data_IF_146252772779
#
_entry.id   IF_146252772779
#
_cell.length_a   1.000
_cell.length_b   1.000
_cell.length_c   1.000
_cell.angle_alpha   90.00
_cell.angle_beta   90.00
_cell.angle_gamma   90.00
#
_symmetry.space_group_name_H-M   'P 1'
#
loop_
_entity.id
_entity.type
_entity.pdbx_description
1 polymer ?
#
# COMPACT_ATOMS: atom_id res chain seq x y z
N UNK A 1 13.39 -13.14 -10.37
CA UNK A 1 12.60 -13.94 -11.42
C UNK A 1 12.06 -15.17 -10.30
N UNK A 2 10.56 -14.82 -10.02
CA UNK A 2 10.19 -16.01 -9.34
C UNK A 2 10.29 -17.20 -10.12
N UNK A 3 11.25 -18.20 -9.18
CA UNK A 3 11.16 -19.69 -9.59
C UNK A 3 9.27 -19.78 -10.35
N UNK A 4 9.20 -19.79 -11.51
CA UNK A 4 8.37 -20.81 -11.40
C UNK A 4 7.69 -22.58 -10.95
N UNK A 5 6.84 -23.00 -10.64
CA UNK A 5 6.90 -23.87 -9.84
C UNK A 5 7.37 -24.95 -11.13
N UNK A 6 8.79 -25.91 -11.01
CA UNK A 6 9.12 -26.93 -11.48
C UNK A 6 8.71 -27.33 -12.71
N UNK A 7 8.72 -27.04 -14.36
CA UNK A 7 8.02 -27.70 -14.94
C UNK A 7 8.42 -29.02 -15.33
N UNK A 8 7.91 -29.90 -15.70
CA UNK A 8 8.35 -31.29 -16.14
C UNK A 8 9.05 -31.73 -17.18
N UNK A 9 9.14 -31.06 -17.44
CA UNK A 9 9.82 -30.74 -19.11
C UNK A 9 11.51 -31.25 -19.12
N UNK A 10 12.51 -31.03 -18.12
CA UNK A 10 13.29 -31.56 -17.71
C UNK A 10 13.94 -33.29 -17.76
N UNK A 11 12.78 -33.73 -16.57
CA UNK A 11 12.72 -34.61 -16.68
C UNK A 11 11.73 -36.03 -18.03
N UNK A 12 11.17 -34.79 -18.46
CA UNK A 12 10.34 -35.44 -19.76
C UNK A 12 11.16 -35.95 -20.94
N UNK A 13 11.95 -34.49 -21.23
CA UNK A 13 13.73 -34.81 -21.92
C UNK A 13 14.37 -35.94 -21.69
N UNK A 14 14.83 -36.26 -20.60
CA UNK A 14 15.91 -37.05 -20.08
C UNK A 14 14.97 -38.38 -20.56
N UNK A 15 14.25 -38.59 -19.79
CA UNK A 15 13.82 -40.10 -20.34
C UNK A 15 13.33 -40.33 -21.72
N UNK A 16 13.05 -39.42 -22.65
CA UNK A 16 12.65 -39.33 -23.69
C UNK A 16 13.68 -39.60 -24.46
N UNK A 17 15.09 -38.74 -24.48
CA UNK A 17 16.57 -39.10 -24.79
C UNK A 17 17.01 -40.68 -24.19
N UNK A 18 16.48 -40.37 -23.23
CA UNK A 18 17.01 -41.69 -22.77
C UNK A 18 16.69 -43.04 -23.37
N UNK A 19 15.47 -43.33 -23.58
CA UNK A 19 14.41 -43.91 -24.19
C UNK A 19 15.16 -44.22 -25.69
N UNK A 20 15.58 -42.94 -26.06
CA UNK A 20 16.02 -43.28 -27.71
C UNK A 20 17.76 -44.36 -27.56
N UNK A 21 18.11 -43.78 -27.17
CA UNK A 21 19.32 -44.73 -27.00
C UNK A 21 19.19 -45.91 -26.97
N UNK A 22 19.96 -46.77 -27.30
CA UNK A 22 19.86 -48.31 -27.93
C UNK A 22 20.34 -49.13 -26.38
N UNK A 23 19.45 -49.94 -26.01
CA UNK A 23 19.36 -50.82 -24.30
C UNK A 23 21.03 -51.30 -24.45
N UNK A 24 21.48 -51.88 -25.48
CA UNK A 24 22.98 -52.34 -24.88
C UNK A 24 23.74 -51.06 -24.58
N UNK A 25 23.79 -49.60 -25.28
CA UNK A 25 24.39 -48.48 -24.57
C UNK A 25 23.88 -48.16 -22.97
N UNK A 26 22.66 -48.35 -22.77
CA UNK A 26 21.93 -48.14 -21.48
C UNK A 26 22.59 -49.25 -20.15
N UNK A 27 22.80 -50.39 -20.61
CA UNK A 27 22.74 -51.62 -20.43
C UNK A 27 24.51 -51.31 -19.70
N UNK A 28 25.25 -51.05 -20.35
CA UNK A 28 26.84 -50.87 -20.51
C UNK A 28 27.41 -49.37 -19.63
N UNK A 29 26.63 -48.34 -19.92
CA UNK A 29 26.77 -47.11 -19.07
C UNK A 29 26.52 -47.84 -17.33
N UNK A 30 25.49 -48.76 -17.17
CA UNK A 30 25.33 -49.60 -16.12
C UNK A 30 26.58 -50.26 -15.58
N UNK A 31 27.12 -50.95 -16.32
CA UNK A 31 28.47 -51.85 -15.71
C UNK A 31 29.85 -51.04 -15.62
N UNK A 32 29.20 -49.98 -16.02
CA UNK A 32 31.00 -49.05 -16.49
C UNK A 32 32.06 -48.92 -15.25
N UNK A 33 32.57 -48.71 -14.99
CA UNK A 33 33.77 -48.61 -13.93
C UNK A 33 33.09 -47.40 -13.02
N UNK A 34 32.44 -46.10 -13.92
CA UNK A 34 31.76 -44.88 -13.06
C UNK A 34 30.79 -44.99 -14.16
N UNK A 35 29.13 -45.72 -13.29
CA UNK A 35 28.35 -45.82 -13.86
C UNK A 35 27.50 -44.57 -14.07
N UNK A 36 26.27 -44.37 -14.62
CA UNK A 36 25.41 -43.34 -15.07
C UNK A 36 26.13 -42.45 -15.59
N UNK A 37 27.20 -42.25 -16.54
CA UNK A 37 28.11 -40.94 -16.81
C UNK A 37 27.47 -40.81 -18.11
N UNK A 38 27.04 -41.68 -19.16
CA UNK A 38 25.56 -41.40 -19.93
C UNK A 38 24.85 -40.87 -19.56
N UNK A 39 24.54 -40.90 -18.88
CA UNK A 39 22.64 -40.78 -17.82
C UNK A 39 22.85 -39.05 -17.46
N UNK A 40 23.98 -39.02 -16.66
CA UNK A 40 24.30 -37.30 -16.74
C UNK A 40 24.77 -36.49 -17.87
N UNK A 41 24.77 -37.57 -19.01
CA UNK A 41 25.10 -36.36 -20.03
C UNK A 41 24.11 -36.60 -20.98
N UNK A 42 23.02 -37.07 -20.71
CA UNK A 42 21.91 -36.95 -21.15
C UNK A 42 20.60 -36.00 -20.34
N UNK A 43 20.79 -36.04 -19.16
CA UNK A 43 20.28 -35.10 -18.09
C UNK A 43 21.27 -33.21 -18.67
N UNK A 44 22.12 -33.22 -18.81
CA UNK A 44 22.73 -31.95 -19.55
C UNK A 44 21.95 -31.84 -20.68
N UNK A 45 21.79 -32.33 -21.57
CA UNK A 45 21.20 -32.31 -22.96
C UNK A 45 19.53 -32.11 -22.91
N UNK A 46 18.95 -33.07 -22.13
CA UNK A 46 17.54 -32.68 -21.48
C UNK A 46 17.21 -31.31 -20.93
N UNK A 47 18.31 -30.53 -20.08
CA UNK A 47 18.04 -29.31 -19.48
C UNK A 47 18.39 -28.28 -20.60
N UNK A 48 19.16 -27.98 -21.60
CA UNK A 48 19.34 -27.05 -22.60
C UNK A 48 17.56 -27.36 -23.58
N UNK A 49 17.69 -29.07 -23.93
CA UNK A 49 15.91 -29.10 -24.72
C UNK A 49 14.91 -28.47 -24.24
N UNK A 50 14.54 -28.51 -22.30
CA UNK A 50 13.79 -27.87 -22.00
C UNK A 50 13.32 -26.75 -21.92
N UNK A 51 14.98 -25.44 -22.04
CA UNK A 51 15.12 -24.23 -22.37
C UNK A 51 14.59 -23.86 -23.47
N UNK A 52 15.04 -24.69 -24.31
CA UNK A 52 14.71 -24.37 -25.93
C UNK A 52 12.99 -24.33 -26.09
N UNK A 53 12.65 -25.60 -25.15
CA UNK A 53 10.97 -25.63 -25.29
C UNK A 53 10.33 -24.55 -24.46
N UNK A 54 10.41 -23.96 -23.73
CA UNK A 54 9.95 -23.09 -22.96
C UNK A 54 10.64 -22.18 -23.53
N UNK A 55 11.17 -21.57 -24.41
CA UNK A 55 11.81 -20.47 -25.40
C UNK A 55 10.62 -20.82 -26.11
N UNK A 56 10.19 -21.71 -26.88
CA UNK A 56 9.30 -21.76 -28.03
C UNK A 56 7.68 -21.37 -27.21
N UNK A 57 7.74 -22.00 -26.37
CA UNK A 57 6.24 -22.04 -25.64
C UNK A 57 5.62 -20.23 -25.63
N UNK A 58 7.07 -19.60 -24.96
CA UNK A 58 7.07 -17.98 -25.26
C UNK A 58 6.51 -17.26 -26.23
N UNK A 59 7.10 -17.90 -27.75
CA UNK A 59 7.00 -17.22 -28.83
C UNK A 59 5.18 -17.22 -28.89
N UNK A 60 4.56 -18.25 -28.33
CA UNK A 60 3.52 -18.04 -28.73
C UNK A 60 2.52 -17.44 -27.98
N UNK A 61 3.46 -16.89 -26.43
CA UNK A 61 2.58 -16.11 -25.62
C UNK A 61 2.81 -14.32 -25.94
N UNK A 62 4.15 -14.67 -26.29
CA UNK A 62 4.74 -13.13 -26.83
C UNK A 62 3.88 -12.06 -27.35
N UNK A 63 3.11 -12.26 -28.39
CA UNK A 63 2.07 -11.65 -29.19
C UNK A 63 0.74 -11.34 -28.40
N UNK A 64 0.40 -11.37 -27.15
CA UNK A 64 -0.37 -11.38 -26.84
C UNK A 64 -0.19 -10.64 -25.52
N UNK A 65 -0.72 -9.05 -25.35
CA UNK A 65 -0.13 -8.55 -24.47
C UNK A 65 -0.23 -8.50 -22.68
N UNK A 66 -1.52 -9.43 -22.36
CA UNK A 66 -1.56 -10.52 -21.40
C UNK A 66 -0.53 -11.10 -20.82
N UNK A 67 -0.44 -11.79 -21.72
CA UNK A 67 0.93 -12.75 -21.30
C UNK A 67 2.14 -12.56 -22.01
N UNK A 68 2.04 -11.87 -22.50
CA UNK A 68 4.00 -11.47 -23.32
C UNK A 68 4.51 -11.37 -21.83
N UNK A 69 6.38 -11.36 -21.94
CA UNK A 69 7.14 -11.11 -21.28
C UNK A 69 7.34 -9.05 -21.18
N UNK A 70 7.71 -9.08 -19.80
CA UNK A 70 8.04 -7.31 -19.92
C UNK A 70 8.66 -6.78 -20.92
N UNK A 71 9.74 -7.33 -22.16
CA UNK A 71 10.46 -7.04 -22.74
C UNK A 71 9.70 -6.82 -24.14
N UNK A 72 8.18 -7.50 -24.33
CA UNK A 72 7.48 -7.31 -25.06
C UNK A 72 6.69 -6.20 -25.60
N UNK A 73 6.28 -6.08 -24.25
CA UNK A 73 5.27 -4.93 -24.25
C UNK A 73 5.76 -3.34 -24.98
N UNK A 74 6.34 -2.86 -24.93
CA UNK A 74 7.18 -1.86 -25.70
C UNK A 74 7.07 -2.08 -27.35
N UNK A 75 7.29 -3.20 -27.71
CA UNK A 75 7.26 -3.75 -29.28
C UNK A 75 5.98 -3.79 -29.80
N UNK A 76 4.96 -3.89 -28.97
CA UNK A 76 3.04 -4.42 -29.10
C UNK A 76 2.60 -2.95 -28.42
N UNK A 77 3.64 -1.76 -27.80
CA UNK A 77 3.31 -0.56 -27.71
C UNK A 77 3.49 0.27 -29.01
N UNK A 78 4.93 0.17 -29.61
CA UNK A 78 4.77 0.55 -31.45
C UNK A 78 3.45 0.34 -32.12
N UNK A 79 3.43 -0.79 -32.04
CA UNK A 79 2.53 -1.31 -33.09
C UNK A 79 1.06 -0.58 -32.98
N UNK A 80 0.65 -0.21 -32.05
CA UNK A 80 -0.55 0.33 -31.75
C UNK A 80 -0.16 1.51 -31.65
N UNK A 81 0.46 2.44 -31.89
CA UNK A 81 1.79 3.50 -31.51
C UNK A 81 1.46 4.34 -30.60
N UNK A 82 1.44 3.93 -29.14
CA UNK A 82 1.21 4.21 -27.91
C UNK A 82 2.62 5.02 -27.22
N UNK A 83 2.97 5.85 -26.82
CA UNK A 83 4.02 6.20 -25.87
C UNK A 83 3.59 6.20 -24.64
N UNK A 84 4.64 5.09 -24.04
CA UNK A 84 4.11 5.00 -23.14
C UNK A 84 4.60 6.01 -21.99
N UNK A 85 4.20 5.67 -20.75
CA UNK A 85 5.13 6.57 -19.70
C UNK A 85 5.68 5.55 -18.63
N UNK A 86 7.25 6.35 -19.22
CA UNK A 86 8.38 5.41 -18.09
C UNK A 86 8.38 4.89 -16.56
N UNK A 87 7.26 6.29 -15.82
CA UNK A 87 7.16 5.81 -14.24
C UNK A 87 6.30 5.33 -14.40
N UNK A 88 5.48 4.69 -14.98
CA UNK A 88 4.35 3.88 -14.56
C UNK A 88 5.39 2.02 -14.67
N UNK A 89 4.62 1.42 -13.29
CA UNK A 89 4.79 -0.42 -13.05
C UNK A 89 4.80 -0.99 -14.28
N UNK A 90 5.38 -1.89 -14.26
CA UNK A 90 4.96 -2.89 -15.55
C UNK A 90 3.67 -3.59 -15.52
N UNK A 91 2.67 -4.05 -14.45
CA UNK A 91 1.68 -4.00 -14.53
C UNK A 91 0.63 -2.66 -15.39
N UNK A 92 1.50 -1.57 -14.71
CA UNK A 92 0.01 -0.29 -15.59
C UNK A 92 0.82 0.06 -16.84
N UNK A 93 1.72 -0.13 -16.98
CA UNK A 93 2.40 -0.23 -18.83
C UNK A 93 1.98 -0.74 -19.35
N UNK A 94 1.27 -2.40 -19.12
CA UNK A 94 0.75 -3.53 -19.98
C UNK A 94 -0.71 -3.02 -20.29
N UNK A 95 -1.48 -2.60 -18.90
CA UNK A 95 -2.62 -2.25 -19.12
C UNK A 95 -3.18 -0.78 -20.21
N UNK A 96 -1.99 0.38 -19.98
CA UNK A 96 -2.62 1.23 -21.13
C UNK A 96 -2.09 0.64 -22.63
N UNK A 97 -0.79 -0.03 -22.68
CA UNK A 97 -1.01 -0.15 -24.03
C UNK A 97 -2.36 -1.47 -24.64
N UNK A 98 -2.95 -2.14 -23.77
CA UNK A 98 -4.05 -2.83 -23.72
C UNK A 98 -5.25 -2.28 -24.44
N UNK A 99 -5.18 -1.22 -23.28
CA UNK A 99 -6.93 0.07 -23.56
C UNK A 99 -6.16 0.94 -24.43
N UNK A 100 -5.30 1.00 -25.00
CA UNK A 100 -4.96 2.14 -25.85
C UNK A 100 -5.98 2.44 -26.94
N UNK A 101 -6.18 1.74 -27.83
CA UNK A 101 -7.81 1.84 -28.84
C UNK A 101 -8.98 2.38 -28.23
N UNK A 102 -9.10 1.83 -26.93
CA UNK A 102 -10.40 1.87 -26.00
C UNK A 102 -10.33 3.65 -25.46
N UNK A 103 -9.30 3.83 -25.28
CA UNK A 103 -8.91 5.29 -25.06
C UNK A 103 -8.97 6.11 -25.96
N UNK A 104 -8.44 5.77 -27.29
CA UNK A 104 -8.20 6.82 -28.79
C UNK A 104 -9.65 6.80 -28.83
N UNK A 105 -10.83 5.86 -29.30
CA UNK A 105 -12.27 5.73 -29.52
C UNK A 105 -13.28 6.59 -28.65
N UNK A 106 -12.87 6.49 -27.43
CA UNK A 106 -13.69 7.25 -26.23
C UNK A 106 -12.78 8.92 -25.59
N UNK A 107 -11.93 9.11 -26.04
CA UNK A 107 -11.18 10.27 -26.13
C UNK A 107 -12.13 11.60 -25.55
N UNK A 108 -11.81 11.92 -24.20
CA UNK A 108 -12.63 13.42 -24.18
C UNK A 108 -13.94 12.84 -22.98
N UNK A 109 -14.72 11.63 -23.12
CA UNK A 109 -15.49 11.47 -22.18
C UNK A 109 -14.86 11.70 -20.78
N UNK A 110 -15.84 11.56 -19.68
CA UNK A 110 -15.54 12.01 -18.38
C UNK A 110 -14.87 10.27 -17.79
N UNK A 111 -15.72 9.45 -18.02
CA UNK A 111 -16.10 8.14 -17.44
C UNK A 111 -14.21 7.53 -17.72
N UNK A 112 -14.01 7.72 -19.32
CA UNK A 112 -12.39 7.46 -19.57
C UNK A 112 -11.67 7.64 -19.24
N UNK A 113 -11.50 8.63 -18.73
CA UNK A 113 -10.28 9.96 -17.70
C UNK A 113 -10.48 9.41 -16.02
N UNK A 114 -11.70 8.98 -15.80
CA UNK A 114 -11.91 8.33 -14.48
C UNK A 114 -11.38 6.54 -14.84
N UNK A 115 -11.01 6.22 -15.49
CA UNK A 115 -10.72 4.85 -16.08
C UNK A 115 -9.10 4.96 -15.91
N UNK A 116 -8.96 5.56 -17.03
CA UNK A 116 -7.65 6.09 -16.90
C UNK A 116 -6.93 6.36 -15.82
N UNK A 117 -7.44 7.19 -14.78
CA UNK A 117 -6.63 7.76 -13.80
C UNK A 117 -6.38 6.80 -12.72
N UNK A 118 -7.08 5.59 -12.93
CA UNK A 118 -7.15 4.43 -12.07
C UNK A 118 -5.86 3.50 -12.89
N UNK A 119 -6.32 3.13 -13.88
CA UNK A 119 -4.90 2.70 -14.84
C UNK A 119 -3.61 2.83 -14.61
N UNK A 120 -3.36 4.41 -14.25
CA UNK A 120 -2.10 4.85 -14.31
C UNK A 120 -1.88 4.73 -13.01
N UNK A 121 -2.33 5.53 -11.74
CA UNK A 121 -2.28 5.37 -10.55
C UNK A 121 -2.85 4.24 -9.47
N UNK A 122 -3.61 3.56 -9.69
CA UNK A 122 -4.13 2.34 -9.19
C UNK A 122 -5.32 2.86 -7.89
N UNK A 123 -5.03 4.25 -8.10
CA UNK A 123 -6.10 5.27 -7.24
C UNK A 123 -7.87 5.92 -7.85
N UNK A 124 -8.32 5.32 -6.76
CA UNK A 124 -9.71 5.74 -7.56
C UNK A 124 -9.82 7.01 -7.51
N UNK A 125 -10.05 7.53 -8.65
CA UNK A 125 -10.45 8.86 -9.24
C UNK A 125 -12.41 9.72 -9.46
N UNK A 126 -12.31 11.10 -8.85
CA UNK A 126 -13.68 10.92 -9.73
C UNK A 126 -13.30 12.83 -10.44
N UNK A 127 -13.32 12.73 -11.92
CA UNK A 127 -13.70 13.83 -12.83
C UNK A 127 -14.63 14.25 -12.96
N UNK A 128 -14.61 16.24 -12.33
CA UNK A 128 -15.46 16.79 -12.67
C UNK A 128 -15.67 18.11 -13.20
N UNK A 129 -16.68 18.19 -14.05
CA UNK A 129 -16.52 19.93 -15.26
C UNK A 129 -16.82 20.86 -14.33
N UNK A 130 -15.63 21.61 -13.90
CA UNK A 130 -15.61 22.56 -13.08
C UNK A 130 -16.40 24.00 -13.60
N UNK A 131 -17.43 24.00 -15.13
CA UNK A 131 -17.76 24.82 -14.89
C UNK A 131 -19.71 24.60 -14.25
N UNK A 132 -20.06 23.49 -13.58
CA UNK A 132 -20.79 23.04 -12.51
C UNK A 132 -20.63 24.35 -11.23
N UNK A 133 -19.57 24.14 -10.97
CA UNK A 133 -18.84 24.84 -9.80
C UNK A 133 -18.56 26.66 -10.05
N UNK A 134 -18.92 27.11 -10.90
CA UNK A 134 -18.37 28.41 -11.19
C UNK A 134 -18.96 29.29 -10.24
N UNK A 135 -18.24 30.05 -9.93
CA UNK A 135 -18.68 31.27 -8.74
C UNK A 135 -18.41 32.53 -9.34
N UNK A 136 -19.61 33.28 -9.18
CA UNK A 136 -19.78 34.54 -9.78
C UNK A 136 -19.81 35.26 -8.77
N UNK A 137 -19.36 37.01 -8.15
CA UNK A 137 -19.21 37.73 -7.30
C UNK A 137 -20.53 38.57 -7.98
N UNK A 138 -21.51 38.55 -7.04
CA UNK A 138 -22.48 39.71 -7.56
C UNK A 138 -22.06 41.25 -7.92
N UNK A 139 -22.59 41.92 -8.44
CA UNK A 139 -22.52 43.39 -8.85
C UNK A 139 -23.75 44.26 -8.92
N UNK A 140 -23.54 45.90 -8.74
CA UNK A 140 -24.82 46.28 -8.50
C UNK A 140 -25.69 46.43 -9.93
N UNK A 141 -25.38 45.51 -10.95
CA UNK A 141 -26.32 45.50 -11.96
C UNK A 141 -26.49 44.55 -11.95
N UNK A 142 -26.46 43.32 -11.15
CA UNK A 142 -27.61 42.25 -11.21
C UNK A 142 -28.55 42.19 -10.17
N UNK A 143 -30.20 41.80 -10.65
CA UNK A 143 -30.92 42.08 -10.17
C UNK A 143 -30.64 41.67 -8.58
N UNK A 144 -31.71 42.54 -8.06
CA UNK A 144 -32.04 41.86 -6.17
C UNK A 144 -32.52 40.66 -5.87
N UNK A 145 -31.79 39.43 -5.41
CA UNK A 145 -32.84 38.11 -5.04
C UNK A 145 -33.98 38.37 -4.83
N UNK A 146 -35.14 38.07 -5.70
CA UNK A 146 -36.72 38.13 -5.30
C UNK A 146 -37.00 37.08 -4.27
N UNK A 147 -36.69 36.40 -3.49
CA UNK A 147 -36.91 35.59 -3.00
C UNK A 147 -35.73 35.36 -1.65
N UNK A 148 -36.36 35.30 -0.37
CA UNK A 148 -35.59 34.76 1.08
C UNK A 148 -35.27 33.39 1.10
N UNK A 149 -33.70 32.96 1.54
CA UNK A 149 -33.93 31.41 1.52
C UNK A 149 -33.65 30.74 0.34
N UNK A 150 -32.66 30.93 -0.53
CA UNK A 150 -31.83 29.34 -1.26
C UNK A 150 -32.63 29.40 -2.22
N UNK A 151 -33.26 29.78 -2.82
CA UNK A 151 -33.08 30.04 -4.51
C UNK A 151 -33.06 31.52 -5.17
N UNK A 152 -31.93 31.75 -5.16
CA UNK A 152 -32.07 32.87 -5.78
C UNK A 152 -32.57 32.95 -6.87
N UNK A 153 -33.72 33.34 -7.94
CA UNK A 153 -34.67 33.80 -9.31
C UNK A 153 -33.42 34.39 -9.77
N UNK A 154 -32.98 34.84 -10.81
CA UNK A 154 -32.56 35.21 -11.97
C UNK A 154 -31.12 35.74 -11.62
N UNK A 155 -30.50 35.02 -10.76
CA UNK A 155 -28.82 34.92 -10.89
C UNK A 155 -28.62 34.02 -12.28
N UNK A 156 -27.54 35.10 -12.98
CA UNK A 156 -26.39 34.07 -13.94
C UNK A 156 -26.42 32.31 -13.50
N UNK A 157 -26.00 31.56 -14.69
CA UNK A 157 -25.60 30.77 -14.76
C UNK A 157 -24.50 30.48 -14.12
N UNK A 158 -24.18 29.75 -12.93
CA UNK A 158 -23.07 29.45 -12.25
C UNK A 158 -22.88 30.16 -10.75
N UNK A 159 -24.05 30.62 -10.02
CA UNK A 159 -24.10 30.45 -8.91
C UNK A 159 -23.55 31.83 -7.86
N UNK A 160 -23.57 31.37 -6.53
CA UNK A 160 -22.63 32.36 -6.03
C UNK A 160 -22.25 31.74 -5.14
N UNK A 161 -20.68 32.21 -4.93
CA UNK A 161 -20.56 31.50 -3.45
C UNK A 161 -20.36 31.42 -2.20
N UNK A 162 -21.04 30.51 -1.55
CA UNK A 162 -21.37 31.03 -0.07
C UNK A 162 -19.99 30.66 0.69
N UNK A 163 -19.76 32.07 1.19
CA UNK A 163 -18.15 32.29 1.79
C UNK A 163 -18.95 32.16 3.20
N UNK A 164 -19.80 31.82 3.82
CA UNK A 164 -20.53 32.15 5.06
C UNK A 164 -20.20 30.40 5.63
N UNK A 165 -19.69 29.62 4.94
CA UNK A 165 -19.73 28.21 5.33
C UNK A 165 -18.36 27.79 6.00
N UNK A 166 -17.58 27.93 7.07
CA UNK A 166 -16.05 27.63 7.45
C UNK A 166 -15.49 26.43 7.36
N UNK A 167 -16.91 25.62 7.66
CA UNK A 167 -16.78 23.77 8.10
C UNK A 167 -16.32 23.63 6.57
N UNK A 168 -16.90 23.87 5.56
CA UNK A 168 -16.29 23.40 4.01
C UNK A 168 -15.01 23.31 3.85
N UNK A 169 -14.01 24.79 4.43
CA UNK A 169 -12.94 24.85 4.58
C UNK A 169 -12.54 24.12 5.25
N UNK A 170 -12.60 23.74 6.18
CA UNK A 170 -12.21 22.88 7.32
C UNK A 170 -11.91 21.20 6.93
N UNK A 171 -12.97 21.05 6.18
CA UNK A 171 -13.02 19.34 5.22
C UNK A 171 -12.08 19.40 4.56
N UNK A 172 -11.71 20.73 3.58
CA UNK A 172 -10.74 20.22 2.80
C UNK A 172 -9.84 19.45 3.03
N UNK A 173 -9.35 18.33 1.75
CA UNK A 173 -7.92 17.48 2.19
C UNK A 173 -8.69 16.32 3.33
N UNK A 174 -9.64 16.45 4.10
CA UNK A 174 -10.23 15.38 4.40
C UNK A 174 -11.20 14.19 4.01
N UNK A 175 -11.64 12.82 4.80
CA UNK A 175 -12.61 12.23 4.34
C UNK A 175 -13.93 12.58 3.71
N UNK A 176 -14.10 13.89 4.17
CA UNK A 176 -15.58 14.53 4.16
C UNK A 176 -15.27 15.39 3.32
N UNK A 177 -14.19 15.46 2.54
CA UNK A 177 -14.13 16.41 1.41
C UNK A 177 -15.14 15.95 -0.11
N UNK A 178 -15.92 17.33 0.34
CA UNK A 178 -16.95 17.23 -0.70
C UNK A 178 -16.80 18.21 -1.89
N UNK A 179 -16.15 17.62 -3.29
CA UNK A 179 -15.46 18.70 -4.38
C UNK A 179 -16.95 19.45 -4.86
N UNK A 180 -18.25 19.37 -4.25
CA UNK A 180 -19.62 20.17 -4.88
C UNK A 180 -18.59 21.52 -3.73
N UNK A 181 -18.26 22.28 -2.98
CA UNK A 181 -18.01 22.68 -2.17
C UNK A 181 -16.69 23.92 -2.67
N UNK A 182 -16.04 23.12 -3.67
CA UNK A 182 -14.89 23.98 -3.88
C UNK A 182 -15.20 24.73 -5.30
N UNK A 183 -14.95 26.36 -4.95
CA UNK A 183 -16.03 27.73 -5.75
C UNK A 183 -14.65 27.60 -6.78
N UNK A 184 -15.01 27.28 -8.38
CA UNK A 184 -14.01 27.55 -9.15
C UNK A 184 -14.41 28.97 -9.78
N UNK A 185 -13.34 30.13 -9.34
CA UNK A 185 -13.03 31.14 -10.08
C UNK A 185 -12.48 31.45 -11.22
N UNK A 186 -12.10 30.58 -11.89
CA UNK A 186 -11.50 31.17 -13.24
C UNK A 186 -12.55 32.14 -13.91
N UNK A 187 -11.64 32.33 -15.30
CA UNK A 187 -12.90 32.79 -16.25
C UNK A 187 -13.18 31.42 -17.14
N UNK A 188 -14.62 31.67 -17.19
CA UNK A 188 -15.05 30.72 -18.28
C UNK A 188 -15.24 30.93 -19.60
N UNK A 189 -15.15 32.58 -19.86
CA UNK A 189 -15.06 33.07 -21.05
C UNK A 189 -13.78 32.87 -21.78
N UNK A 190 -12.93 33.10 -22.90
CA UNK A 190 -11.90 33.10 -23.69
C UNK A 190 -12.11 32.15 -24.75
N UNK A 191 -10.34 32.34 -25.21
CA UNK A 191 -9.89 30.97 -26.55
C UNK A 191 -10.71 29.73 -25.95
N UNK A 192 -10.42 29.19 -24.78
CA UNK A 192 -10.67 28.21 -24.41
C UNK A 192 -12.32 27.88 -24.26
N UNK A 193 -13.03 28.83 -23.92
CA UNK A 193 -14.21 27.84 -23.99
C UNK A 193 -14.85 27.70 -22.44
N UNK A 194 -15.91 27.11 -22.43
CA UNK A 194 -16.39 26.94 -21.09
C UNK A 194 -16.55 25.27 -20.58
N UNK A 195 -16.53 24.75 -21.68
CA UNK A 195 -15.87 23.22 -21.82
C UNK A 195 -14.39 22.95 -22.10
N UNK A 196 -13.47 22.06 -21.35
CA UNK A 196 -12.62 21.50 -22.28
C UNK A 196 -12.08 20.70 -20.90
N UNK A 197 -11.13 20.22 -21.18
CA UNK A 197 -10.00 19.29 -20.34
C UNK A 197 -9.28 20.15 -19.44
N UNK A 198 -9.10 21.94 -19.82
CA UNK A 198 -8.13 23.46 -18.71
C UNK A 198 -9.68 23.15 -17.89
N UNK A 199 -11.01 22.99 -17.77
CA UNK A 199 -11.82 23.18 -17.18
C UNK A 199 -12.26 21.66 -15.99
N UNK A 200 -11.40 20.54 -16.08
CA UNK A 200 -11.79 19.69 -15.51
C UNK A 200 -11.08 19.84 -14.10
N UNK A 201 -11.39 19.28 -13.21
CA UNK A 201 -11.15 19.01 -12.22
C UNK A 201 -10.71 17.29 -11.78
N UNK A 202 -9.66 16.84 -11.43
CA UNK A 202 -9.35 15.11 -11.26
C UNK A 202 -9.28 15.04 -9.30
N UNK A 203 -10.16 14.48 -8.84
CA UNK A 203 -10.10 14.18 -7.63
C UNK A 203 -9.77 13.19 -7.50
N UNK A 204 -8.22 12.89 -6.60
CA UNK A 204 -7.81 11.40 -6.86
C UNK A 204 -8.14 11.03 -4.93
N UNK A 205 -8.62 10.10 -4.95
CA UNK A 205 -8.78 9.40 -3.26
C UNK A 205 -7.83 8.46 -3.19
N UNK A 206 -6.74 8.74 -2.77
CA UNK A 206 -5.69 8.37 -1.94
C UNK A 206 -5.64 8.17 -0.72
N UNK A 207 -5.03 6.92 -0.25
CA UNK A 207 -4.91 7.18 1.21
C UNK A 207 -3.79 8.31 2.40
N UNK A 208 -4.18 8.44 2.95
CA UNK A 208 -3.39 8.87 3.90
C UNK A 208 -2.23 8.21 4.52
N UNK A 209 -0.82 8.61 4.92
CA UNK A 209 -0.01 7.72 5.87
C UNK A 209 0.42 8.27 6.94
N UNK A 210 0.25 6.90 7.95
CA UNK A 210 0.03 7.10 9.17
C UNK A 210 1.44 6.33 9.54
N UNK A 211 1.81 6.98 10.47
CA UNK A 211 3.10 6.13 11.47
C UNK A 211 2.59 5.20 12.59
N UNK A 212 2.95 4.19 12.87
CA UNK A 212 2.87 3.58 14.18
C UNK A 212 4.76 3.58 14.63
N UNK A 213 4.76 4.27 15.35
CA UNK A 213 6.56 3.88 16.25
C UNK A 213 6.54 3.19 17.22
N UNK A 214 7.49 2.07 17.52
CA UNK A 214 7.68 1.25 18.41
C UNK A 214 6.85 -0.11 18.57
N UNK A 215 5.68 -0.21 17.78
CA UNK A 215 4.61 -0.92 18.11
C UNK A 215 4.80 -2.29 18.47
N UNK A 216 4.04 -3.00 19.58
CA UNK A 216 4.69 -4.67 19.84
C UNK A 216 4.15 -5.13 18.84
N UNK A 217 4.21 -6.10 17.64
CA UNK A 217 4.10 -7.45 16.75
C UNK A 217 2.76 -7.60 17.48
N UNK A 218 2.16 -8.41 16.55
CA UNK A 218 1.40 -9.54 17.39
C UNK A 218 1.95 -11.15 16.89
N UNK A 219 2.31 -11.62 18.23
CA UNK A 219 2.82 -13.07 18.09
C UNK A 219 2.01 -14.15 17.39
N UNK A 220 1.95 -14.73 15.93
CA UNK A 220 1.20 -15.87 15.53
C UNK A 220 1.15 -17.38 17.05
N UNK A 221 2.32 -17.34 17.62
CA UNK A 221 2.25 -17.99 18.81
C UNK A 221 3.51 -19.13 18.47
N UNK A 222 4.82 -18.75 17.62
CA UNK A 222 6.02 -19.45 18.02
C UNK A 222 7.17 -18.38 18.05
N UNK A 223 7.33 -17.31 18.49
CA UNK A 223 7.78 -15.93 18.87
C UNK A 223 8.76 -15.71 17.21
N UNK A 224 8.41 -16.22 16.18
CA UNK A 224 9.07 -16.18 15.10
C UNK A 224 8.48 -15.52 13.93
N UNK A 225 6.78 -15.86 14.53
CA UNK A 225 6.08 -15.66 13.23
C UNK A 225 5.23 -14.09 13.78
N UNK A 226 5.55 -13.15 13.52
CA UNK A 226 4.64 -11.78 13.88
C UNK A 226 4.04 -11.10 12.80
N UNK A 227 2.77 -10.42 13.48
CA UNK A 227 2.13 -9.16 12.45
C UNK A 227 2.10 -7.62 12.72
N UNK A 228 2.48 -7.43 12.00
CA UNK A 228 2.83 -5.78 12.35
C UNK A 228 1.85 -4.99 13.15
N UNK A 229 0.50 -5.36 12.41
CA UNK A 229 -0.15 -4.91 13.64
C UNK A 229 -0.46 -5.50 14.87
N UNK A 230 -0.76 -4.92 15.65
CA UNK A 230 -1.02 -5.66 17.11
C UNK A 230 -2.27 -6.23 17.29
N UNK A 231 -3.41 -6.24 16.74
CA UNK A 231 -4.44 -7.08 16.57
C UNK A 231 -4.56 -8.23 15.76
N UNK A 232 -2.68 -8.58 15.10
CA UNK A 232 -3.28 -9.66 14.44
C UNK A 232 -3.54 -9.74 12.69
N UNK A 233 -4.14 -8.71 12.60
CA UNK A 233 -4.87 -8.52 11.10
C UNK A 233 -3.20 -7.99 10.00
N UNK A 234 -4.09 -8.73 8.62
CA UNK A 234 -2.64 -8.31 8.19
C UNK A 234 -3.42 -7.08 7.46
N UNK A 235 -2.40 -6.01 7.17
CA UNK A 235 -2.15 -4.90 6.33
C UNK A 235 -1.15 -4.56 5.82
N UNK A 236 -1.23 -3.84 4.66
CA UNK A 236 -0.80 -3.36 3.32
C UNK A 236 -0.09 -2.39 4.36
N UNK A 237 1.60 -2.40 3.86
CA UNK A 237 2.79 -1.69 4.54
C UNK A 237 2.70 -0.78 3.46
N UNK A 238 2.96 0.90 4.43
CA UNK A 238 2.71 2.04 3.23
C UNK A 238 4.15 3.10 2.75
N UNK A 239 4.88 3.71 2.23
CA UNK A 239 5.75 4.28 2.31
C UNK A 239 5.74 6.01 2.88
N UNK A 240 6.57 6.35 3.58
CA UNK A 240 6.09 7.42 3.84
C UNK A 240 5.95 8.58 3.16
N UNK A 241 5.23 9.76 3.05
CA UNK A 241 4.88 10.88 2.38
C UNK A 241 5.97 12.05 2.70
N UNK A 242 6.97 11.76 1.67
CA UNK A 242 8.16 13.13 2.14
C UNK A 242 7.35 14.41 1.28
N UNK A 243 7.44 15.55 3.08
CA UNK A 243 7.05 16.52 2.66
C UNK A 243 7.97 17.52 2.35
N UNK A 244 8.30 18.46 1.73
CA UNK A 244 9.28 19.93 1.26
C UNK A 244 9.22 20.31 2.15
N UNK A 245 10.15 20.85 3.67
CA UNK A 245 9.75 21.84 4.29
C UNK A 245 10.04 23.35 3.61
N UNK A 246 10.95 23.31 3.01
CA UNK A 246 11.44 24.25 2.32
C UNK A 246 11.24 24.85 0.54
N UNK A 247 10.70 25.24 0.09
CA UNK A 247 10.80 25.46 -1.53
C UNK A 247 12.22 25.08 -2.11
N UNK A 248 13.53 25.31 -1.49
CA UNK A 248 14.56 25.37 -1.92
C UNK A 248 14.86 23.37 -1.66
N UNK A 249 14.39 22.73 -1.10
CA UNK A 249 14.41 21.31 -1.30
C UNK A 249 13.24 20.43 -2.37
N UNK A 250 12.72 21.48 -2.80
CA UNK A 250 12.08 20.72 -3.70
C UNK A 250 12.22 20.52 -5.14
N UNK A 251 12.04 19.20 -5.24
CA UNK A 251 12.71 18.25 -6.30
C UNK A 251 11.62 17.08 -6.69
N UNK A 252 11.31 16.59 -7.83
CA UNK A 252 10.31 15.82 -8.37
C UNK A 252 11.11 14.45 -7.07
N UNK A 253 9.26 14.37 -6.80
CA UNK A 253 9.40 13.36 -5.78
C UNK A 253 9.80 11.84 -6.53
N UNK A 254 10.44 10.70 -5.57
CA UNK A 254 10.49 9.12 -6.58
C UNK A 254 9.58 8.43 -5.96
N UNK A 255 9.38 7.54 -6.75
CA UNK A 255 8.38 6.52 -6.33
C UNK A 255 8.20 6.30 -5.17
N UNK A 256 8.98 6.21 -3.99
CA UNK A 256 9.02 5.35 -2.66
C UNK A 256 9.10 6.89 -1.65
N UNK A 257 8.93 7.58 -2.11
CA UNK A 257 8.57 8.99 -1.40
C UNK A 257 7.03 9.39 -1.51
N UNK A 258 6.38 8.99 -2.45
CA UNK A 258 4.79 8.74 -2.82
C UNK A 258 3.30 7.86 -1.20
N UNK A 259 3.05 8.52 -1.02
CA UNK A 259 1.90 7.66 0.05
C UNK A 259 1.28 6.46 -0.96
N UNK A 260 2.07 5.30 -1.23
CA UNK A 260 1.76 4.06 -1.89
C UNK A 260 2.38 2.77 -0.97
N UNK A 261 1.30 1.79 -1.21
CA UNK A 261 2.09 0.78 -0.46
C UNK A 261 3.41 0.12 -1.19
N UNK A 262 4.21 -0.47 0.14
CA UNK A 262 5.28 -1.21 -0.33
C UNK A 262 5.66 -2.64 -0.79
N UNK A 263 5.82 -2.52 -2.24
CA UNK A 263 6.19 -3.64 -3.05
C UNK A 263 7.40 -4.40 -2.14
N UNK A 264 7.14 -5.64 -2.86
CA UNK A 264 8.35 -6.52 -2.48
C UNK A 264 9.58 -6.07 -2.93
N UNK A 265 9.54 -5.43 -4.11
CA UNK A 265 10.89 -4.80 -4.86
C UNK A 265 11.54 -3.82 -4.33
N UNK A 266 10.52 -3.16 -3.72
CA UNK A 266 10.74 -2.05 -3.04
C UNK A 266 11.55 -2.08 -1.61
N UNK A 267 11.35 -3.07 -1.14
CA UNK A 267 11.90 -3.71 0.19
C UNK A 267 13.50 -4.29 -0.47
N UNK A 268 13.79 -4.86 -1.81
CA UNK A 268 15.12 -4.94 -1.71
C UNK A 268 15.66 -4.07 -2.34
N UNK A 269 15.38 -3.10 -2.62
CA UNK A 269 16.25 -2.16 -3.45
C UNK A 269 16.83 -1.09 -2.43
N UNK A 270 15.77 -0.69 -0.87
CA UNK A 270 16.22 0.46 -0.44
C UNK A 270 15.11 0.17 0.88
N UNK A 271 15.77 -0.46 2.28
CA UNK A 271 14.94 -0.51 3.15
C UNK A 271 14.59 1.09 3.75
N UNK A 272 13.70 1.80 3.53
CA UNK A 272 12.90 2.68 3.49
C UNK A 272 13.14 3.23 4.81
N UNK A 273 13.00 4.22 5.48
CA UNK A 273 13.09 5.06 6.46
C UNK A 273 11.36 4.61 7.22
N UNK A 274 10.57 4.07 6.55
CA UNK A 274 9.26 3.74 6.31
C UNK A 274 9.42 2.56 7.15
N UNK A 275 10.22 1.59 7.30
CA UNK A 275 10.23 0.27 8.38
C UNK A 275 11.17 0.55 9.17
N UNK A 276 11.19 0.50 10.42
CA UNK A 276 11.67 0.12 11.59
C UNK A 276 11.76 -1.19 11.92
N UNK A 277 12.89 -2.08 12.17
CA UNK A 277 12.39 -3.39 13.18
C UNK A 277 13.43 -3.54 14.04
N UNK A 278 13.19 -4.11 15.52
CA UNK A 278 13.84 -4.03 16.81
C UNK A 278 14.04 -4.96 17.28
N UNK A 279 14.84 -5.74 17.37
CA UNK A 279 14.47 -7.50 17.89
C UNK A 279 14.68 -7.36 19.69
N UNK A 280 15.38 -5.62 20.09
CA UNK A 280 15.31 -5.30 21.76
C UNK A 280 15.36 -3.91 21.30
N UNK A 281 15.27 -3.49 22.56
CA UNK A 281 15.36 -2.04 22.83
C UNK A 281 16.80 -1.93 22.16
N UNK A 282 16.92 -0.88 21.27
CA UNK A 282 17.93 -0.40 20.78
C UNK A 282 19.02 -1.10 20.05
N UNK A 283 18.21 -2.50 19.78
CA UNK A 283 18.75 -3.79 18.73
C UNK A 283 17.91 -3.29 17.23
N UNK A 284 18.31 -2.57 16.26
CA UNK A 284 18.04 -2.86 15.12
C UNK A 284 17.97 -3.36 14.34
N UNK A 285 17.19 -4.42 13.54
CA UNK A 285 17.56 -5.29 12.69
C UNK A 285 18.30 -4.39 11.36
N UNK A 286 19.97 -4.82 11.13
CA UNK A 286 20.20 -4.26 9.91
C UNK A 286 19.65 -4.73 8.16
N UNK A 287 19.28 -3.91 7.63
CA UNK A 287 18.75 -3.50 6.59
C UNK A 287 19.41 -5.17 5.77
N UNK A 288 20.96 -5.10 5.34
CA UNK A 288 21.48 -6.40 5.14
C UNK A 288 20.86 -7.71 5.42
N UNK A 289 20.05 -7.57 6.61
CA UNK A 289 19.41 -9.40 7.25
C UNK A 289 18.23 -9.13 6.76
N UNK A 290 18.03 -8.15 6.07
CA UNK A 290 16.10 -8.38 6.14
C UNK A 290 16.16 -8.50 4.30
N UNK A 291 14.91 -9.39 4.10
CA UNK A 291 14.79 -9.61 2.49
C UNK A 291 13.03 -9.59 2.30
N UNK A 292 12.73 -9.62 1.32
CA UNK A 292 11.42 -9.22 1.24
C UNK A 292 11.04 -10.62 0.50
N UNK A 293 9.93 -11.23 0.67
CA UNK A 293 9.24 -12.69 0.35
C UNK A 293 8.03 -12.39 0.82
N UNK A 294 6.70 -13.67 -0.04
CA UNK A 294 5.76 -13.78 0.09
C UNK A 294 5.47 -14.63 1.33
N UNK A 295 4.72 -14.03 2.59
CA UNK A 295 4.29 -14.95 3.90
C UNK A 295 2.58 -15.58 3.77
N UNK A 296 2.37 -15.19 2.44
CA UNK A 296 1.33 -15.45 2.50
C UNK A 296 0.42 -17.39 3.05
N UNK A 297 1.70 -17.90 2.90
CA UNK A 297 1.72 -19.53 3.24
C UNK A 297 2.91 -20.06 4.38
N UNK A 298 2.88 -19.16 4.82
CA UNK A 298 4.53 -19.16 6.22
C UNK A 298 3.64 -20.16 7.12
N UNK A 299 4.72 -21.13 7.54
CA UNK A 299 5.78 -20.86 7.40
C UNK A 299 6.92 -21.16 6.27
N UNK A 300 8.13 -19.87 5.88
CA UNK A 300 8.63 -20.50 4.53
C UNK A 300 10.02 -21.16 4.82
N UNK A 301 11.04 -21.24 4.18
CA UNK A 301 12.09 -22.16 4.26
C UNK A 301 13.04 -20.77 4.54
N UNK A 302 13.98 -20.98 4.99
CA UNK A 302 14.91 -20.07 5.39
C UNK A 302 15.97 -19.87 4.68
N UNK A 303 15.41 -18.31 3.87
CA UNK A 303 16.68 -17.98 2.59
C UNK A 303 18.17 -17.30 3.36
N UNK A 304 18.19 -17.74 4.46
CA UNK A 304 19.61 -17.47 4.97
C UNK A 304 19.72 -16.20 5.46
N UNK A 305 18.66 -15.47 5.67
CA UNK A 305 18.54 -14.11 6.46
C UNK A 305 17.90 -14.29 7.33
N UNK A 306 18.34 -13.39 8.51
CA UNK A 306 17.70 -13.12 9.74
C UNK A 306 16.25 -12.80 9.73
N UNK A 307 15.46 -12.18 8.63
CA UNK A 307 14.37 -11.73 8.47
C UNK A 307 13.46 -11.49 7.43
N UNK A 308 12.54 -12.09 7.11
CA UNK A 308 11.64 -11.70 5.73
C UNK A 308 10.93 -10.88 6.06
N UNK A 309 10.07 -10.13 5.52
CA UNK A 309 9.22 -9.26 5.20
C UNK A 309 8.36 -9.35 4.54
N UNK A 310 7.25 -9.52 4.68
CA UNK A 310 5.93 -9.43 3.59
C UNK A 310 5.53 -7.77 3.80
N UNK A 311 5.44 -6.88 2.64
CA UNK A 311 4.87 -5.83 2.93
C UNK A 311 3.60 -5.70 2.55
N UNK A 312 2.90 -6.55 2.21
CA UNK A 312 1.68 -6.48 1.49
C UNK A 312 1.24 -7.00 2.22
N UNK A 313 1.19 -7.93 2.83
CA UNK A 313 0.25 -8.36 3.99
C UNK A 313 1.06 -7.97 5.82
N UNK A 314 2.05 -6.95 5.73
CA UNK A 314 2.95 -6.48 6.81
C UNK A 314 2.88 -7.66 7.81
N UNK A 315 3.50 -8.58 7.46
CA UNK A 315 3.50 -10.03 7.90
C UNK A 315 5.43 -10.24 8.33
N UNK A 316 5.87 -10.49 9.33
CA UNK A 316 7.44 -10.40 9.73
C UNK A 316 7.64 -12.10 10.24
N UNK A 317 9.07 -13.00 9.26
CA UNK A 317 9.41 -14.60 9.66
C UNK A 317 10.70 -13.99 10.25
N UNK A 318 11.45 -14.34 11.44
CA UNK A 318 12.04 -14.62 11.77
C UNK A 318 13.09 -15.61 11.78
N UNK A 319 13.99 -15.98 12.01
CA UNK A 319 14.77 -17.26 12.09
C UNK A 319 15.88 -17.09 12.30
N UNK A 320 16.41 -18.18 13.07
CA UNK A 320 17.10 -18.13 14.10
C UNK A 320 16.42 -18.30 15.41
N UNK A 321 16.57 -17.84 16.50
CA UNK A 321 16.30 -17.52 17.72
C UNK A 321 14.88 -16.67 18.33
N UNK A 322 14.48 -16.60 18.58
CA UNK A 322 13.09 -15.48 18.47
C UNK A 322 13.76 -14.19 19.02
N UNK A 323 12.95 -13.25 18.58
CA UNK A 323 13.47 -11.98 19.10
C UNK A 323 13.49 -11.70 20.60
N UNK A 324 13.81 -10.80 21.63
CA UNK A 324 13.58 -11.47 23.10
C UNK A 324 12.16 -9.57 23.39
N UNK A 325 12.41 -8.87 22.49
CA UNK A 325 11.69 -7.72 23.04
C UNK A 325 11.00 -6.72 21.61
N UNK A 326 10.44 -7.84 20.48
CA UNK A 326 10.52 -6.89 19.23
C UNK A 326 9.94 -5.57 19.20
N UNK A 327 10.20 -4.56 18.35
CA UNK A 327 9.61 -3.58 18.30
C UNK A 327 9.20 -3.30 16.54
N UNK A 328 8.11 -2.85 16.21
CA UNK A 328 8.23 -2.60 14.64
C UNK A 328 7.24 -1.20 14.78
N UNK A 329 8.34 -0.25 13.79
CA UNK A 329 8.03 1.28 13.05
C UNK A 329 7.30 1.15 11.99
N UNK A 330 6.35 1.12 11.93
CA UNK A 330 5.74 1.57 10.10
C UNK A 330 4.67 2.35 10.05
N UNK A 331 4.18 2.20 8.92
CA UNK A 331 3.09 2.68 8.17
C UNK A 331 2.20 2.55 7.34
N UNK A 332 1.15 2.79 7.46
CA UNK A 332 0.31 2.25 7.34
C UNK A 332 -1.13 3.17 6.57
N UNK A 333 -1.79 2.79 5.45
CA UNK A 333 -2.54 4.20 5.25
C UNK A 333 -4.55 3.78 4.86
N UNK A 334 -4.71 5.20 5.32
CA UNK A 334 -5.87 5.14 6.05
C UNK A 334 -6.77 6.53 5.28
N UNK A 335 -7.77 6.02 5.09
CA UNK A 335 -8.77 7.30 4.46
C UNK A 335 -8.83 8.72 4.79
N UNK A 336 -8.55 8.67 6.14
CA UNK A 336 -8.29 10.15 7.07
C UNK A 336 -8.46 9.68 8.54
N UNK A 337 -8.48 11.17 9.25
CA UNK A 337 -8.30 11.14 10.81
C UNK A 337 -9.65 10.75 11.22
N UNK A 338 -9.94 9.10 10.78
CA UNK A 338 -11.23 8.64 11.76
C UNK A 338 -10.88 7.52 12.96
N UNK A 339 -11.22 7.43 13.89
CA UNK A 339 -11.13 6.24 14.82
C UNK A 339 -9.70 6.83 15.80
N UNK A 340 -9.32 5.75 16.00
CA UNK A 340 -8.06 5.44 16.65
C UNK A 340 -7.05 5.22 16.13
N UNK A 341 -6.30 5.98 15.39
CA UNK A 341 -5.57 6.52 14.71
C UNK A 341 -4.05 7.16 15.61
N UNK A 342 -3.12 7.34 14.72
CA UNK A 342 -1.96 7.71 15.47
C UNK A 342 -1.27 9.13 14.84
N UNK A 343 -2.64 10.56 15.26
CA UNK A 343 -3.09 11.41 14.64
C UNK A 343 -3.06 12.13 16.07
N UNK A 344 -2.71 13.73 16.05
CA UNK A 344 -3.38 14.71 16.79
C UNK A 344 -5.09 14.81 16.46
N UNK A 345 -5.63 15.27 17.95
CA UNK A 345 -6.83 15.40 18.12
C UNK A 345 -6.88 16.84 18.57
N UNK A 346 -7.19 17.95 17.88
CA UNK A 346 -7.22 19.51 17.78
C UNK A 346 -8.71 19.41 18.75
N UNK A 347 -9.46 18.94 18.06
CA UNK A 347 -10.99 18.72 18.53
C UNK A 347 -11.16 18.23 20.26
N UNK A 348 -10.47 17.70 20.78
CA UNK A 348 -10.68 17.08 22.12
C UNK A 348 -9.72 17.87 23.05
N UNK A 349 -10.30 18.34 23.80
CA UNK A 349 -9.67 19.03 24.99
C UNK A 349 -8.64 18.16 25.28
N UNK A 350 -7.30 18.15 25.00
CA UNK A 350 -6.25 17.09 25.90
C UNK A 350 -5.96 17.95 27.15
N UNK A 351 -6.54 17.59 28.60
CA UNK A 351 -6.27 17.65 29.44
C UNK A 351 -5.19 17.39 29.84
N UNK A 352 -4.88 17.98 30.70
CA UNK A 352 -2.98 18.05 30.92
C UNK A 352 -3.21 16.39 31.77
N UNK A 353 -2.60 15.15 31.67
CA UNK A 353 -2.45 14.15 32.73
C UNK A 353 -2.48 14.12 33.87
N UNK A 354 -2.84 13.48 34.47
CA UNK A 354 -2.59 13.29 36.12
C UNK A 354 -1.81 12.21 36.27
N UNK A 355 -1.83 10.97 35.47
CA UNK A 355 -0.87 10.04 35.40
C UNK A 355 -0.19 9.42 34.20
N UNK A 356 0.37 9.21 33.81
CA UNK A 356 1.35 8.09 32.73
C UNK A 356 1.73 6.80 33.28
N UNK A 357 1.06 5.66 32.14
CA UNK A 357 1.53 4.56 32.22
C UNK A 357 2.88 4.24 31.47
N UNK A 358 4.21 3.68 32.43
CA UNK A 358 5.33 3.75 32.11
C UNK A 358 5.21 3.20 30.15
N UNK A 359 6.21 3.56 29.73
CA UNK A 359 6.52 2.61 28.46
C UNK A 359 6.69 1.50 28.42
N UNK A 360 6.74 1.11 26.97
CA UNK A 360 7.01 -0.37 26.63
C UNK A 360 6.19 -1.56 27.27
N UNK A 361 4.82 -1.24 27.10
CA UNK A 361 4.18 -2.58 27.24
C UNK A 361 3.53 -2.73 28.66
N UNK A 362 2.84 -4.54 28.21
CA UNK A 362 2.80 -5.45 29.30
C UNK A 362 1.56 -5.29 30.05
N UNK A 363 1.31 -5.59 31.53
CA UNK A 363 0.09 -5.77 32.19
C UNK A 363 -0.51 -4.55 32.67
N UNK A 364 -1.55 -3.99 32.76
CA UNK A 364 -1.61 -2.80 33.33
C UNK A 364 -2.19 -2.76 34.43
N UNK A 365 -1.44 -2.45 36.24
CA UNK A 365 -2.07 -2.55 37.66
C UNK A 365 -3.76 -1.46 37.30
N UNK A 366 -4.74 -1.67 37.79
CA UNK A 366 -5.53 -1.04 38.31
C UNK A 366 -5.09 -0.03 39.05
N UNK A 367 -4.09 -0.12 39.86
CA UNK A 367 -3.66 1.27 40.86
C UNK A 367 -3.47 2.21 40.23
N UNK A 368 -2.55 2.09 38.53
CA UNK A 368 -2.20 3.01 37.75
C UNK A 368 -3.05 3.90 37.32
N UNK A 369 -4.07 3.44 37.20
CA UNK A 369 -5.46 3.96 36.79
C UNK A 369 -6.14 4.48 37.84
N UNK A 370 -6.30 6.05 37.68
CA UNK A 370 -6.23 6.63 38.31
C UNK A 370 -8.06 6.94 38.42
N UNK A 371 -8.61 6.97 39.76
CA UNK A 371 -9.94 6.79 39.50
C UNK A 371 -11.06 8.68 39.66
N UNK A 372 -11.28 9.05 38.97
CA UNK A 372 -11.50 10.43 38.85
C UNK A 372 -10.64 11.28 38.56
N UNK A 373 -9.75 10.42 37.70
CA UNK A 373 -8.52 11.49 36.71
C UNK A 373 -8.14 10.71 35.50
N UNK A 374 -7.38 11.40 34.73
CA UNK A 374 -6.69 11.26 33.32
C UNK A 374 -5.69 10.44 33.74
N UNK A 375 -5.63 9.49 32.96
CA UNK A 375 -3.99 8.66 32.58
C UNK A 375 -3.78 8.44 31.21
N UNK A 376 -2.80 8.80 31.25
CA UNK A 376 -2.27 8.73 29.77
C UNK A 376 -1.15 7.75 29.42
N UNK A 377 -1.34 6.98 28.10
CA UNK A 377 -0.31 6.39 27.36
C UNK A 377 0.47 6.78 26.12
N UNK A 378 1.63 7.02 26.76
CA UNK A 378 3.08 7.95 25.97
C UNK A 378 3.49 7.28 24.63
N UNK A 379 3.22 5.98 24.03
CA UNK A 379 3.72 5.18 23.45
C UNK A 379 2.89 4.16 22.50
N UNK A 380 2.90 3.74 21.59
CA UNK A 380 2.36 3.18 20.69
C UNK A 380 2.34 1.13 21.02
N UNK A 381 3.03 0.58 22.35
CA UNK A 381 2.66 -0.35 22.84
C UNK A 381 1.61 -1.33 23.17
N UNK A 382 2.07 -2.58 23.24
CA UNK A 382 0.41 -3.63 23.55
C UNK A 382 0.90 -3.58 25.27
N UNK A 383 -0.69 -2.89 25.47
CA UNK A 383 -0.80 -3.09 27.41
C UNK A 383 -1.72 -4.24 27.48
N UNK A 384 -1.78 -4.89 28.53
CA UNK A 384 -2.78 -5.89 28.88
C UNK A 384 -2.41 -7.06 28.78
N UNK A 385 -3.48 -8.38 29.96
CA UNK A 385 -4.44 -8.09 30.13
C UNK A 385 -4.40 -7.25 31.53
N UNK A 386 -5.09 -6.69 31.63
CA UNK A 386 -5.96 -5.85 33.19
C UNK A 386 -5.58 -7.40 34.06
N UNK A 387 -4.62 -7.06 35.27
CA UNK A 387 -4.55 -7.52 36.08
C UNK A 387 -5.73 -8.41 37.17
N UNK A 388 -6.29 -7.17 37.19
CA UNK A 388 -7.55 -7.30 38.33
C UNK A 388 -9.00 -6.29 37.49
N UNK A 389 -10.15 -6.96 38.18
CA UNK A 389 -11.18 -6.31 38.28
C UNK A 389 -11.23 -4.47 38.22
N UNK A 390 -11.21 -3.87 37.47
CA UNK A 390 -11.60 -2.42 37.68
C UNK A 390 -12.51 -2.11 38.30
N UNK A 391 -12.56 -1.49 39.45
CA UNK A 391 -13.95 -0.72 39.96
C UNK A 391 -13.87 0.75 39.90
N UNK A 392 -14.27 1.20 38.74
CA UNK A 392 -13.86 2.72 38.61
C UNK A 392 -15.26 3.28 38.53
N UNK A 393 -15.38 4.53 38.94
CA UNK A 393 -16.68 5.05 38.67
C UNK A 393 -16.43 6.41 37.74
N UNK A 394 -15.47 6.60 37.91
CA UNK A 394 -15.17 7.93 36.05
C UNK A 394 -13.69 7.45 35.74
N UNK A 395 -13.43 7.23 35.23
CA UNK A 395 -11.83 6.60 34.07
C UNK A 395 -11.87 7.30 32.63
N UNK A 396 -10.78 8.59 32.75
CA UNK A 396 -10.43 8.18 31.53
C UNK A 396 -9.14 8.32 31.25
N UNK A 397 -9.08 7.39 29.60
CA UNK A 397 -8.07 6.81 29.48
C UNK A 397 -7.92 7.44 28.53
N UNK A 398 -6.85 8.14 28.27
CA UNK A 398 -6.04 8.52 26.90
C UNK A 398 -5.04 8.55 26.32
N UNK A 399 -4.36 7.70 24.96
CA UNK A 399 -3.63 8.07 24.32
C UNK A 399 -2.67 9.52 24.17
N UNK A 400 -1.83 9.72 24.01
CA UNK A 400 -0.24 10.94 23.65
C UNK A 400 -1.02 10.92 22.15
N UNK A 401 -0.46 12.26 21.99
CA UNK A 401 -1.04 12.93 20.23
C UNK A 401 0.08 11.38 19.20
N UNK A 402 0.11 11.32 18.38
CA UNK A 402 0.70 10.70 17.37
C UNK A 402 0.55 9.11 17.97
N UNK A 403 0.46 8.62 19.00
CA UNK A 403 0.08 7.51 19.85
C UNK A 403 -0.73 6.59 19.08
N UNK A 404 -0.44 5.17 19.30
CA UNK A 404 -1.56 4.43 19.26
C UNK A 404 -1.71 3.01 20.13
N UNK A 405 -1.29 2.91 21.23
CA UNK A 405 -1.35 1.82 21.74
C UNK A 405 -2.60 1.09 21.78
N UNK A 406 -2.26 -0.30 21.73
CA UNK A 406 -3.05 -1.56 21.94
C UNK A 406 -3.33 -1.58 22.93
N UNK A 407 -4.83 -2.03 23.31
CA UNK A 407 -5.07 -2.72 24.98
C UNK A 407 -5.64 -3.90 24.52
N UNK A 408 -5.18 -5.08 25.29
CA UNK A 408 -5.57 -6.32 25.32
C UNK A 408 -6.68 -6.38 26.79
N UNK A 409 -8.11 -6.76 26.13
CA UNK A 409 -8.92 -7.20 27.33
C UNK A 409 -9.20 -8.43 27.59
N UNK A 410 -8.84 -9.46 28.57
CA UNK A 410 -9.21 -10.78 28.77
C UNK A 410 -10.45 -10.47 29.04
N UNK A 411 -12.03 -10.90 28.32
CA UNK A 411 -13.19 -11.46 28.32
C UNK A 411 -13.12 -12.87 28.72
N UNK A 412 -13.07 -13.49 29.93
CA UNK A 412 -13.53 -14.70 30.11
C UNK A 412 -14.87 -15.22 29.43
N UNK A 413 -14.34 -15.98 28.02
CA UNK A 413 -15.87 -16.66 27.82
C UNK A 413 -16.33 -15.81 26.00
N UNK A 414 -14.90 -15.00 25.69
CA UNK A 414 -15.07 -14.91 24.20
C UNK A 414 -14.10 -16.24 23.47
N UNK A 415 -14.65 -16.86 22.47
CA UNK A 415 -14.08 -17.85 21.50
C UNK A 415 -13.41 -16.95 20.74
N UNK A 416 -12.27 -16.72 20.59
CA UNK A 416 -11.21 -16.69 19.49
C UNK A 416 -11.52 -16.83 18.59
N UNK A 417 -12.15 -15.54 17.04
CA UNK A 417 -12.24 -15.92 15.81
C UNK A 417 -11.56 -17.08 15.49
#
# INVERSE_FOLDING_TARGET
>A
MAESAQDNFERYFTEKIWDLIPEIYRHEDGLAANPGVLRALVEIIAEQTAILRRSHDRLWEDPFIELCGDWAVPYIADLVATRMVSALTPRNRRVDVAKTIYYRRRKGTLRVLEELIHDITDWEGKVVEQFRHLARTRHGLDPLPAVPAGRISGTPPGGTADLRQPLAARRSRTAFDEYCYTADVRRHTGVNGRFNIPKLAFFLYRLQVYRVAAATPFDVGDGLRLACDPSGRDIPLFMPCRRAENWDDWRTAQPWELPAPITCRMLGDTLPDALGIAEAPDDTVPPANITAGDLSLWPIPDPGRRLVVDPEQGRLQFFGAPPTACQVTYHYGFSGEVGAGPYARPDVEQRVPDATIPPGGGPIDATTLLNHGITQIDDSATYGPLTSKLKVTDLTLQAANYQRPYLRCNCPGAKRP
#
